data_IF_397454771039
#
_entry.id   IF_397454771039
#
_cell.length_a   1.000
_cell.length_b   1.000
_cell.length_c   1.000
_cell.angle_alpha   90.00
_cell.angle_beta   90.00
_cell.angle_gamma   90.00
#
_symmetry.space_group_name_H-M   'P 1'
#
loop_
_entity.id
_entity.type
_entity.pdbx_description
1 polymer ?
#
# COMPACT_ATOMS: atom_id res chain seq x y z
N UNK A 1 20.18 8.59 10.76
CA UNK A 1 18.75 9.21 10.49
C UNK A 1 17.75 9.07 11.62
N UNK A 2 17.09 9.36 12.37
CA UNK A 2 15.58 9.25 12.93
C UNK A 2 15.02 8.90 12.25
N UNK A 3 14.68 7.97 12.21
CA UNK A 3 13.42 7.13 11.39
C UNK A 3 12.22 7.33 11.78
N UNK A 4 11.84 8.86 12.30
CA UNK A 4 10.47 9.60 12.92
C UNK A 4 9.09 9.14 11.98
N UNK A 5 8.04 8.50 12.56
CA UNK A 5 6.66 8.14 12.22
C UNK A 5 5.59 9.32 12.76
N UNK A 6 4.83 9.65 11.72
CA UNK A 6 4.21 10.71 11.38
C UNK A 6 2.94 10.07 11.52
N UNK A 7 2.08 10.73 11.82
CA UNK A 7 0.26 10.55 11.79
C UNK A 7 -0.42 11.14 11.40
N UNK A 8 -0.87 11.54 10.16
CA UNK A 8 -1.75 12.65 10.55
C UNK A 8 -3.48 12.49 10.39
N UNK A 9 -4.17 13.23 10.86
CA UNK A 9 -5.44 13.07 11.00
C UNK A 9 -6.39 14.30 10.40
N UNK A 10 -7.44 13.91 10.12
CA UNK A 10 -8.43 14.68 9.37
C UNK A 10 -9.47 15.82 10.29
N UNK A 11 -8.81 16.21 11.55
CA UNK A 11 -9.35 17.49 12.39
C UNK A 11 -8.16 18.37 12.58
N UNK A 12 -6.65 17.77 11.56
CA UNK A 12 -5.52 18.36 11.80
C UNK A 12 -4.49 18.49 12.49
N UNK A 13 -4.89 17.58 13.41
CA UNK A 13 -3.87 16.91 14.55
C UNK A 13 -2.93 16.13 13.76
N UNK A 14 -2.09 16.24 14.42
CA UNK A 14 -0.37 15.26 13.98
C UNK A 14 0.30 14.92 15.17
N UNK A 15 0.23 13.26 14.79
CA UNK A 15 0.99 12.51 15.43
C UNK A 15 2.48 12.48 15.43
N UNK A 16 3.39 12.92 16.26
CA UNK A 16 4.99 12.82 16.12
C UNK A 16 5.63 11.43 17.16
N UNK A 17 6.17 10.41 16.47
CA UNK A 17 6.52 8.97 17.30
C UNK A 17 7.97 9.15 16.74
N UNK A 18 8.89 9.50 17.44
CA UNK A 18 10.23 8.80 17.32
C UNK A 18 10.52 7.39 17.65
N UNK A 19 10.78 6.61 16.90
CA UNK A 19 11.13 5.09 17.47
C UNK A 19 12.65 4.97 17.83
N UNK A 20 13.47 5.83 17.46
CA UNK A 20 14.67 5.31 18.29
C UNK A 20 14.51 5.74 19.95
N UNK A 21 13.45 6.16 20.63
CA UNK A 21 13.02 6.27 22.02
C UNK A 21 12.39 4.64 22.56
N UNK A 22 12.37 3.45 21.55
CA UNK A 22 11.42 2.33 22.05
C UNK A 22 12.93 1.65 21.31
N UNK A 23 13.65 1.82 20.17
CA UNK A 23 14.76 0.90 19.53
C UNK A 23 15.77 1.51 20.81
N UNK A 24 16.28 1.88 21.37
CA UNK A 24 17.43 2.07 22.30
C UNK A 24 17.71 0.82 22.99
N UNK A 25 18.96 0.59 22.94
CA UNK A 25 19.12 -0.67 23.77
C UNK A 25 19.51 -0.51 25.30
N UNK A 26 19.49 1.08 25.74
CA UNK A 26 19.68 1.09 27.33
C UNK A 26 19.18 0.05 27.90
N UNK A 27 17.64 -0.76 27.97
CA UNK A 27 17.18 -1.58 28.87
C UNK A 27 17.90 -3.02 28.10
N UNK A 28 18.18 -3.74 27.36
CA UNK A 28 18.53 -4.32 26.92
C UNK A 28 20.29 -4.84 26.61
N UNK A 29 21.18 -3.90 26.61
CA UNK A 29 22.71 -3.77 26.32
C UNK A 29 23.30 -3.25 24.77
N UNK A 30 24.47 -3.36 24.49
CA UNK A 30 24.88 -3.00 23.60
C UNK A 30 24.83 -3.32 22.16
N UNK A 31 24.41 -4.62 22.14
CA UNK A 31 24.18 -5.48 20.86
C UNK A 31 22.87 -5.90 20.18
N UNK A 32 21.78 -5.46 20.74
CA UNK A 32 20.30 -5.21 20.11
C UNK A 32 20.12 -5.03 18.68
N UNK A 33 19.52 -5.68 17.70
CA UNK A 33 19.17 -5.17 16.78
C UNK A 33 17.71 -5.17 17.03
N UNK A 34 16.96 -3.88 16.31
CA UNK A 34 15.45 -3.33 16.13
C UNK A 34 14.72 -3.85 15.25
N UNK A 35 13.84 -4.22 14.90
CA UNK A 35 13.48 -4.22 14.07
C UNK A 35 12.14 -3.91 14.01
N UNK A 36 11.24 -2.82 12.62
CA UNK A 36 10.14 -2.19 13.04
C UNK A 36 8.91 -2.46 12.38
N UNK A 37 8.20 -2.86 12.28
CA UNK A 37 7.15 -3.65 11.31
C UNK A 37 5.30 -2.45 12.07
N UNK A 38 5.32 -2.02 11.18
CA UNK A 38 3.69 -1.56 10.64
C UNK A 38 3.07 -2.51 10.06
N UNK A 39 2.22 -2.98 11.36
CA UNK A 39 1.21 -3.61 11.07
C UNK A 39 -0.54 -3.16 10.80
N UNK A 40 -0.37 -3.73 9.68
CA UNK A 40 -1.62 -3.01 8.96
C UNK A 40 -2.86 -3.86 8.76
N UNK A 41 -2.56 -5.16 9.13
CA UNK A 41 -3.13 -6.30 9.36
C UNK A 41 -4.67 -6.44 10.55
N UNK A 42 -4.38 -5.67 11.59
CA UNK A 42 -5.19 -5.46 12.84
C UNK A 42 -6.00 -3.81 13.06
N UNK A 43 -5.92 -3.16 11.53
CA UNK A 43 -6.90 -1.76 11.64
C UNK A 43 -8.05 -1.61 12.70
N UNK A 44 -8.58 -3.07 12.92
CA UNK A 44 -10.01 -2.62 13.65
C UNK A 44 -9.34 -2.66 14.85
N UNK A 45 -8.17 -3.00 15.39
CA UNK A 45 -7.71 -2.95 17.04
C UNK A 45 -7.14 -1.21 17.29
N UNK A 46 -6.85 -0.95 16.06
CA UNK A 46 -5.74 -0.02 15.97
C UNK A 46 -4.76 0.27 15.14
N UNK A 47 -3.82 1.10 15.34
CA UNK A 47 -2.77 0.74 14.16
C UNK A 47 -1.46 1.09 15.59
N UNK A 48 -0.71 -0.05 15.01
CA UNK A 48 0.55 -0.73 15.46
C UNK A 48 2.06 -0.11 15.12
N UNK A 49 2.57 -0.51 16.04
CA UNK A 49 4.60 -0.61 14.87
C UNK A 49 4.76 -1.53 16.13
N UNK A 50 4.83 -2.63 15.43
CA UNK A 50 5.72 -3.71 16.45
C UNK A 50 7.56 -3.71 16.24
N UNK A 51 8.00 -3.59 17.32
CA UNK A 51 9.18 -3.48 17.57
C UNK A 51 9.89 -4.87 18.34
N UNK A 52 10.61 -5.25 17.41
CA UNK A 52 10.83 -6.59 17.80
C UNK A 52 12.83 -6.41 17.95
N UNK A 53 12.94 -6.92 19.44
CA UNK A 53 14.55 -6.44 19.73
C UNK A 53 15.23 -8.14 19.89
N UNK A 54 16.38 -8.40 18.96
CA UNK A 54 17.02 -9.18 18.90
C UNK A 54 18.32 -9.18 19.50
N UNK A 55 18.70 -10.63 19.87
CA UNK A 55 20.46 -10.87 20.92
C UNK A 55 20.72 -11.57 19.56
N UNK A 56 22.33 -10.86 19.36
CA UNK A 56 23.01 -11.90 18.84
C UNK A 56 23.32 -13.46 19.71
N UNK A 57 24.08 -14.46 18.96
CA UNK A 57 24.22 -15.89 19.54
C UNK A 57 25.15 -15.80 20.51
N UNK A 58 24.83 -16.17 21.70
CA UNK A 58 25.44 -16.08 23.27
C UNK A 58 27.27 -16.13 23.06
N UNK A 59 27.90 -17.29 21.81
CA UNK A 59 29.15 -17.19 21.62
C UNK A 59 29.65 -16.28 20.51
N UNK A 60 29.11 -15.22 19.95
CA UNK A 60 29.55 -14.25 19.19
C UNK A 60 30.45 -13.30 20.12
N UNK A 61 31.75 -13.61 19.58
CA UNK A 61 32.73 -12.15 20.12
C UNK A 61 32.82 -11.00 20.08
N UNK A 62 32.07 -10.21 20.95
CA UNK A 62 31.30 -8.57 20.61
C UNK A 62 32.70 -7.37 20.06
N UNK A 63 33.81 -8.41 20.15
CA UNK A 63 34.45 -7.19 19.15
C UNK A 63 34.89 -8.11 17.80
N UNK A 64 34.56 -9.13 17.22
CA UNK A 64 34.67 -9.73 16.22
C UNK A 64 33.21 -9.11 15.37
N UNK A 65 32.16 -9.69 16.27
CA UNK A 65 30.85 -9.49 15.34
C UNK A 65 30.10 -8.38 15.90
N UNK A 66 30.13 -7.23 16.53
CA UNK A 66 29.44 -6.24 17.23
C UNK A 66 28.09 -6.67 16.29
N UNK A 67 27.75 -6.69 15.22
CA UNK A 67 26.88 -7.06 14.53
C UNK A 67 25.83 -8.34 14.41
N UNK A 68 26.52 -9.21 14.95
CA UNK A 68 26.67 -10.92 14.71
C UNK A 68 26.19 -11.37 13.41
N UNK A 69 26.54 -10.22 12.27
CA UNK A 69 26.60 -10.59 10.73
C UNK A 69 26.79 -11.19 10.09
N UNK A 70 28.11 -11.98 10.72
CA UNK A 70 29.17 -13.16 9.77
C UNK A 70 29.20 -14.41 10.62
N UNK A 71 28.11 -14.46 11.20
CA UNK A 71 28.00 -16.04 11.89
C UNK A 71 27.61 -17.16 11.61
N UNK A 72 26.51 -16.42 10.44
CA UNK A 72 25.33 -17.32 9.72
C UNK A 72 24.47 -18.03 10.30
N UNK A 73 24.32 -17.46 12.08
CA UNK A 73 23.37 -18.07 12.74
C UNK A 73 22.42 -17.39 12.82
N UNK A 74 20.83 -17.68 13.28
CA UNK A 74 19.72 -16.61 13.21
C UNK A 74 20.05 -15.91 14.59
N UNK A 75 19.69 -14.55 14.72
CA UNK A 75 18.97 -13.70 15.84
C UNK A 75 18.17 -14.41 16.08
N UNK A 76 18.03 -14.45 18.09
CA UNK A 76 16.79 -14.35 18.57
C UNK A 76 16.21 -13.64 18.75
N UNK A 77 14.84 -13.72 18.77
CA UNK A 77 14.22 -12.52 19.16
C UNK A 77 13.59 -12.67 20.73
N UNK A 78 14.21 -11.29 21.46
CA UNK A 78 14.10 -11.48 23.27
C UNK A 78 13.23 -10.69 23.82
N UNK A 79 12.34 -9.75 22.95
CA UNK A 79 11.34 -9.14 23.73
C UNK A 79 10.62 -8.78 22.24
N UNK A 80 9.58 -7.89 22.33
CA UNK A 80 8.29 -7.63 21.41
C UNK A 80 7.42 -6.52 22.14
N UNK A 81 7.69 -5.33 21.80
CA UNK A 81 6.88 -4.70 22.06
C UNK A 81 5.89 -3.70 20.82
N UNK A 82 4.61 -3.60 21.31
CA UNK A 82 3.62 -2.67 20.47
C UNK A 82 3.60 -1.47 20.82
N UNK A 83 3.75 -0.52 19.83
CA UNK A 83 3.35 1.13 19.87
C UNK A 83 2.40 1.59 19.65
N UNK A 84 1.40 1.68 20.19
CA UNK A 84 0.29 1.92 19.73
C UNK A 84 0.18 3.54 18.96
N UNK A 85 0.08 3.63 17.80
CA UNK A 85 -0.14 4.86 16.85
C UNK A 85 -1.47 5.50 16.48
N UNK A 86 -2.26 5.09 16.44
CA UNK A 86 -3.85 5.28 16.82
C UNK A 86 -4.65 4.43 17.60
N UNK A 87 -5.62 4.79 18.33
CA UNK A 87 -6.82 3.72 19.05
C UNK A 87 -7.86 3.71 18.02
N UNK A 88 -8.48 2.17 18.05
CA UNK A 88 -9.46 1.75 17.07
C UNK A 88 -10.24 3.14 16.71
N UNK A 89 -11.22 3.96 18.11
CA UNK A 89 -11.46 4.67 17.83
C UNK A 89 -11.00 6.25 16.87
N UNK A 90 -9.59 5.89 16.39
CA UNK A 90 -9.08 7.22 16.45
C UNK A 90 -8.44 6.80 14.84
N UNK A 91 -8.59 5.55 14.50
CA UNK A 91 -8.12 4.83 13.61
C UNK A 91 -8.99 5.80 11.77
N UNK A 92 -10.52 5.81 12.46
CA UNK A 92 -11.14 7.02 11.33
C UNK A 92 -10.76 7.72 11.07
N UNK A 93 -9.95 8.97 11.92
CA UNK A 93 -9.22 10.19 11.76
C UNK A 93 -8.34 10.28 10.77
N UNK A 94 -7.64 9.26 10.67
CA UNK A 94 -5.93 8.92 10.31
C UNK A 94 -6.31 9.48 8.99
N UNK A 95 -5.43 10.11 8.29
CA UNK A 95 -5.76 10.39 6.86
C UNK A 95 -4.28 9.82 6.11
N UNK A 96 -2.86 9.81 6.89
CA UNK A 96 -1.90 9.29 6.44
C UNK A 96 -0.65 8.47 7.66
N UNK A 97 0.08 7.92 6.71
CA UNK A 97 1.33 7.39 7.92
C UNK A 97 2.18 7.50 7.42
N UNK A 98 3.27 8.35 7.64
CA UNK A 98 4.53 8.13 7.10
C UNK A 98 5.37 7.90 8.36
N UNK A 99 6.69 7.08 7.49
CA UNK A 99 7.96 6.69 8.46
C UNK A 99 9.15 7.15 7.62
N UNK A 100 10.07 7.58 8.25
CA UNK A 100 11.77 8.33 7.81
C UNK A 100 11.26 9.21 6.14
N UNK A 101 10.28 9.81 6.05
CA UNK A 101 10.06 10.43 5.10
C UNK A 101 9.05 9.71 4.07
N UNK A 102 9.03 8.93 3.65
CA UNK A 102 7.80 7.59 3.18
C UNK A 102 6.65 7.50 3.29
N UNK A 103 6.10 7.96 2.97
CA UNK A 103 4.25 7.98 2.59
C UNK A 103 4.45 6.18 2.64
N UNK A 104 3.71 5.62 4.14
CA UNK A 104 3.24 3.88 3.92
C UNK A 104 1.52 4.03 3.60
N UNK A 105 0.76 4.43 4.58
CA UNK A 105 -0.64 4.70 4.01
C UNK A 105 -0.94 5.89 3.84
N UNK A 106 -2.11 6.14 3.05
CA UNK A 106 -3.12 6.95 2.54
C UNK A 106 -3.78 6.75 2.78
N UNK A 107 -5.29 7.66 3.20
CA UNK A 107 -6.62 7.49 3.11
C UNK A 107 -7.09 7.87 1.32
N UNK A 108 -7.66 7.13 1.22
CA UNK A 108 -8.67 7.23 0.01
C UNK A 108 -10.22 6.36 0.31
N UNK A 109 -11.19 7.44 -0.52
CA UNK A 109 -12.61 7.07 -0.62
C UNK A 109 -13.27 6.79 1.06
N UNK A 110 -12.28 7.11 2.09
CA UNK A 110 -12.84 6.94 3.58
C UNK A 110 -12.31 5.63 3.86
N UNK A 111 -10.98 5.26 2.99
CA UNK A 111 -10.11 3.75 3.50
C UNK A 111 -8.86 4.02 3.55
N UNK A 112 -7.96 3.59 4.47
CA UNK A 112 -6.39 3.16 4.62
C UNK A 112 -6.10 2.36 3.45
N UNK A 113 -5.40 2.51 2.95
CA UNK A 113 -4.93 1.78 1.59
C UNK A 113 -3.29 1.62 1.88
N UNK A 114 -2.68 0.86 1.80
CA UNK A 114 -1.20 0.67 1.70
C UNK A 114 -0.36 0.76 0.49
N UNK A 115 0.11 1.95 0.13
CA UNK A 115 1.17 2.76 -0.63
C UNK A 115 1.75 1.39 -1.58
N UNK A 116 2.67 0.98 -0.47
CA UNK A 116 3.41 0.14 -1.45
C UNK A 116 3.02 -1.31 -1.66
N UNK A 117 1.73 -2.15 -1.25
CA UNK A 117 1.46 -2.64 -1.96
C UNK A 117 0.33 -2.35 -3.33
N UNK A 118 -0.07 -1.26 -3.57
CA UNK A 118 -0.63 -0.26 -4.70
C UNK A 118 0.50 -0.26 -5.51
N UNK A 119 1.88 0.00 -5.11
CA UNK A 119 2.75 0.19 -6.04
C UNK A 119 3.50 -1.06 -6.78
N UNK A 120 3.68 -2.12 -5.43
CA UNK A 120 3.75 -3.16 -6.24
C UNK A 120 3.65 -3.72 -7.03
N UNK A 121 1.71 -3.99 -6.90
CA UNK A 121 0.61 -4.07 -8.01
C UNK A 121 0.95 -3.65 -9.10
N UNK A 122 0.87 -2.25 -8.92
CA UNK A 122 1.45 -1.13 -10.35
C UNK A 122 2.26 -1.64 -11.34
N UNK A 123 3.63 -2.16 -10.69
CA UNK A 123 4.87 -2.22 -10.96
C UNK A 123 4.76 -3.71 -11.72
N UNK A 124 4.03 -4.50 -11.12
CA UNK A 124 4.29 -5.47 -11.50
C UNK A 124 3.12 -5.56 -13.64
N UNK A 125 1.70 -5.10 -12.79
CA UNK A 125 1.05 -4.47 -13.72
C UNK A 125 1.74 -4.19 -15.29
N UNK A 126 2.41 -3.05 -14.85
CA UNK A 126 3.12 -1.92 -15.94
C UNK A 126 4.74 -2.38 -16.52
N UNK A 127 5.30 -2.76 -15.29
CA UNK A 127 7.31 -3.28 -15.73
C UNK A 127 7.96 -2.07 -15.05
N UNK A 128 7.30 -1.35 -14.91
CA UNK A 128 7.68 0.54 -14.43
C UNK A 128 7.38 0.44 -13.18
N UNK A 129 8.88 1.10 -12.39
CA UNK A 129 8.97 1.33 -10.80
C UNK A 129 8.91 2.93 -10.88
N UNK A 130 9.15 4.01 -12.19
CA UNK A 130 9.32 5.10 -12.29
C UNK A 130 7.74 6.29 -12.02
N UNK A 131 6.63 5.25 -12.35
CA UNK A 131 5.26 5.84 -12.61
C UNK A 131 4.43 6.25 -11.09
N UNK A 132 5.10 5.94 -10.00
CA UNK A 132 4.55 6.35 -8.93
C UNK A 132 5.63 7.43 -7.78
N UNK A 133 6.35 7.89 -8.42
CA UNK A 133 6.99 8.79 -7.80
C UNK A 133 6.52 10.15 -8.03
N UNK A 134 5.84 10.18 -9.23
CA UNK A 134 4.80 11.70 -10.25
C UNK A 134 3.68 11.13 -9.44
N UNK A 135 2.98 10.01 -9.60
CA UNK A 135 1.07 9.65 -9.01
C UNK A 135 1.10 9.72 -8.23
N UNK A 136 0.03 10.43 -7.23
CA UNK A 136 -0.96 10.04 -6.07
C UNK A 136 -1.43 9.18 -6.45
N UNK A 137 -1.48 8.28 -4.98
CA UNK A 137 -2.41 7.20 -4.97
C UNK A 137 -3.64 7.17 -5.14
N UNK A 138 -4.58 7.71 -5.22
CA UNK A 138 -5.67 8.12 -6.37
C UNK A 138 -5.34 7.52 -7.58
N UNK A 139 -4.64 7.87 -8.69
CA UNK A 139 -4.28 7.74 -9.81
C UNK A 139 -3.73 6.46 -10.00
N UNK A 140 -2.90 6.10 -8.76
CA UNK A 140 -2.23 4.84 -8.80
C UNK A 140 -3.15 3.42 -8.57
N UNK A 141 -4.15 3.75 -8.04
CA UNK A 141 -5.10 3.12 -8.05
C UNK A 141 -5.97 2.82 -8.50
N UNK A 142 -6.49 3.46 -9.64
CA UNK A 142 -6.93 3.71 -11.07
C UNK A 142 -6.24 3.10 -11.81
N UNK A 143 -5.20 2.99 -11.80
CA UNK A 143 -4.13 2.58 -12.91
C UNK A 143 -4.09 0.67 -12.26
N UNK A 144 -3.64 0.55 -11.11
CA UNK A 144 -3.36 -1.25 -10.80
C UNK A 144 -5.13 -1.66 -10.97
N UNK A 145 -6.31 -1.33 -10.62
CA UNK A 145 -7.16 -1.78 -10.38
C UNK A 145 -7.50 -3.07 -11.70
N UNK A 146 -7.73 -2.21 -12.67
CA UNK A 146 -7.65 -2.52 -13.90
C UNK A 146 -7.08 -3.66 -14.51
N UNK A 147 -5.82 -3.64 -14.07
CA UNK A 147 -4.91 -4.31 -14.02
C UNK A 147 -4.89 -5.25 -13.66
N UNK A 148 -4.79 -5.59 -12.40
CA UNK A 148 -5.25 -6.54 -10.96
C UNK A 148 -6.16 -7.47 -11.22
N UNK A 149 -7.31 -6.38 -12.03
CA UNK A 149 -8.49 -7.35 -12.13
C UNK A 149 -8.63 -8.60 -13.43
N UNK A 150 -8.41 -7.61 -14.16
CA UNK A 150 -7.95 -8.80 -15.66
C UNK A 150 -7.31 -9.59 -15.11
N UNK A 151 -5.87 -10.08 -14.53
CA UNK A 151 -5.45 -10.72 -14.30
C UNK A 151 -5.62 -12.32 -13.01
N UNK A 152 -6.68 -11.13 -12.05
CA UNK A 152 -7.41 -11.91 -11.15
C UNK A 152 -8.71 -12.83 -11.91
N UNK A 153 -9.14 -12.22 -12.75
CA UNK A 153 -10.50 -13.08 -13.30
C UNK A 153 -9.84 -14.09 -13.76
N UNK A 154 -8.80 -14.15 -15.25
CA UNK A 154 -8.48 -15.06 -15.73
C UNK A 154 -7.67 -16.03 -14.69
N UNK A 155 -7.03 -16.30 -13.55
CA UNK A 155 -6.95 -17.14 -12.79
C UNK A 155 -7.55 -17.55 -11.64
N UNK A 156 -8.48 -16.69 -11.67
CA UNK A 156 -9.86 -17.61 -11.30
C UNK A 156 -10.82 -18.66 -12.08
N UNK A 157 -11.07 -17.81 -13.00
CA UNK A 157 -11.48 -18.75 -14.24
C UNK A 157 -10.58 -19.57 -14.62
N UNK A 158 -9.74 -19.62 -14.85
CA UNK A 158 -8.44 -21.08 -14.53
C UNK A 158 -8.71 -22.16 -13.54
N UNK A 159 -9.11 -21.43 -12.40
CA UNK A 159 -8.81 -22.54 -11.08
C UNK A 159 -10.40 -23.68 -10.91
N UNK A 160 -11.33 -22.22 -11.74
CA UNK A 160 -12.85 -22.57 -11.34
C UNK A 160 -13.47 -23.70 -12.77
N UNK A 161 -12.49 -23.54 -13.73
CA UNK A 161 -12.74 -23.83 -15.10
C UNK A 161 -14.37 -23.29 -15.26
N UNK A 162 -14.61 -22.09 -15.08
CA UNK A 162 -15.94 -21.21 -15.59
C UNK A 162 -15.91 -20.30 -15.11
N UNK A 163 -16.81 -19.05 -15.99
CA UNK A 163 -16.57 -17.66 -15.67
C UNK A 163 -17.25 -17.19 -14.21
N UNK A 164 -16.29 -16.56 -13.63
CA UNK A 164 -16.08 -16.07 -12.15
C UNK A 164 -17.04 -14.83 -12.05
N UNK A 165 -17.81 -14.69 -11.36
CA UNK A 165 -18.54 -13.43 -10.38
C UNK A 165 -17.85 -12.06 -10.09
N UNK A 166 -17.78 -11.34 -10.47
CA UNK A 166 -18.00 -9.96 -10.32
C UNK A 166 -17.00 -9.95 -8.68
N UNK A 167 -18.22 -10.20 -7.44
CA UNK A 167 -17.85 -10.10 -6.55
C UNK A 167 -16.51 -10.86 -6.19
N UNK A 168 -16.40 -12.14 -6.35
CA UNK A 168 -15.37 -13.08 -6.50
C UNK A 168 -14.12 -12.28 -6.42
N UNK A 169 -13.75 -12.03 -7.81
CA UNK A 169 -12.88 -10.98 -8.61
C UNK A 169 -12.48 -10.20 -7.59
N UNK A 170 -13.32 -9.17 -6.77
CA UNK A 170 -13.35 -7.93 -6.44
C UNK A 170 -12.93 -8.40 -4.92
N UNK A 171 -13.00 -9.18 -4.57
CA UNK A 171 -12.45 -10.15 -3.36
C UNK A 171 -11.09 -10.14 -3.34
N UNK A 172 -10.77 -10.65 -4.79
CA UNK A 172 -9.10 -10.76 -4.87
C UNK A 172 -8.44 -10.39 -5.07
N UNK A 173 -8.84 -9.23 -6.11
CA UNK A 173 -8.08 -7.84 -6.02
C UNK A 173 -8.20 -6.82 -4.75
N UNK A 174 -9.02 -6.97 -3.82
CA UNK A 174 -8.88 -6.19 -3.00
C UNK A 174 -7.98 -7.21 -1.57
N UNK A 175 -7.87 -8.08 -1.62
CA UNK A 175 -7.20 -8.58 -1.19
C UNK A 175 -5.18 -8.61 -1.27
N UNK A 176 -5.09 -8.31 -2.52
CA UNK A 176 -4.12 -7.99 -3.26
C UNK A 176 -3.60 -6.79 -2.91
N UNK A 177 -4.12 -5.60 -3.51
CA UNK A 177 -4.15 -4.48 -3.38
C UNK A 177 -4.37 -3.97 -1.58
N UNK A 178 -4.77 -4.75 -0.85
CA UNK A 178 -4.95 -4.00 0.99
C UNK A 178 -6.10 -3.31 0.73
N UNK A 179 -7.08 -2.89 -0.15
CA UNK A 179 -8.57 -2.01 -0.05
C UNK A 179 -9.37 -2.79 0.72
N UNK A 180 -10.29 -2.33 0.56
CA UNK A 180 -12.02 -3.16 0.46
C UNK A 180 -12.41 -3.18 -1.22
N UNK A 181 -13.17 -4.83 -0.85
CA UNK A 181 -13.69 -5.01 -2.40
C UNK A 181 -14.94 -4.26 -2.66
N UNK A 182 -15.23 -2.92 -2.47
CA UNK A 182 -16.42 -1.67 -2.12
C UNK A 182 -15.14 -0.65 -3.04
N UNK A 183 -14.34 -0.20 -2.78
CA UNK A 183 -13.49 0.95 -3.08
C UNK A 183 -13.13 -0.22 -4.86
N UNK A 184 -12.29 -1.51 -4.56
CA UNK A 184 -12.13 -2.07 -6.20
C UNK A 184 -13.53 -1.72 -6.85
N UNK A 185 -14.62 -2.53 -6.30
CA UNK A 185 -15.95 -2.70 -7.73
C UNK A 185 -16.02 -0.28 -7.85
N UNK A 186 -15.74 0.86 -6.65
CA UNK A 186 -16.20 1.88 -7.09
C UNK A 186 -15.25 2.40 -7.91
N UNK A 187 -13.70 2.08 -8.20
CA UNK A 187 -12.74 2.55 -8.78
C UNK A 187 -13.03 1.83 -10.27
N UNK A 188 -14.01 0.93 -10.30
CA UNK A 188 -13.90 -0.16 -11.71
C UNK A 188 -15.00 0.69 -12.48
N UNK A 189 -16.07 0.82 -11.55
CA UNK A 189 -17.25 1.51 -11.67
C UNK A 189 -16.87 2.93 -12.94
N UNK A 190 -15.97 3.60 -11.93
CA UNK A 190 -15.93 5.28 -12.98
C UNK A 190 -14.37 5.16 -13.96
N UNK A 191 -13.52 4.19 -13.73
CA UNK A 191 -12.77 3.77 -14.77
C UNK A 191 -13.57 3.17 -16.28
N UNK A 192 -15.02 2.50 -16.23
CA UNK A 192 -15.85 2.02 -16.70
C UNK A 192 -16.25 2.74 -17.73
N UNK A 193 -16.99 4.22 -17.08
CA UNK A 193 -17.47 5.26 -17.07
C UNK A 193 -16.91 6.47 -17.99
N UNK A 194 -15.34 6.30 -17.95
CA UNK A 194 -14.44 7.05 -19.26
C UNK A 194 -14.51 6.91 -20.52
N UNK A 195 -15.18 5.63 -21.00
CA UNK A 195 -15.68 5.59 -22.17
C UNK A 195 -16.84 6.44 -22.68
N UNK A 196 -16.94 7.71 -22.69
CA UNK A 196 -17.80 8.19 -23.53
C UNK A 196 -17.47 7.42 -25.38
N UNK A 197 -18.23 6.99 -25.52
CA UNK A 197 -18.20 6.70 -27.19
C UNK A 197 -18.26 8.06 -27.60
N UNK A 198 -17.31 7.77 -28.33
CA UNK A 198 -16.88 8.51 -29.70
C UNK A 198 -17.71 7.59 -30.34
N UNK A 199 -18.91 8.43 -30.35
CA UNK A 199 -20.11 8.03 -31.78
C UNK A 199 -19.61 8.31 -33.03
N UNK A 200 -19.33 7.13 -33.44
CA UNK A 200 -19.91 7.28 -35.41
C UNK A 200 -20.80 7.91 -35.74
N UNK A 201 -21.29 9.06 -35.48
CA UNK A 201 -22.07 9.47 -36.14
C UNK A 201 -21.63 10.83 -37.04
N UNK A 202 -21.02 10.48 -37.68
CA UNK A 202 -20.43 11.60 -38.91
C UNK A 202 -21.81 11.13 -39.69
N UNK A 203 -22.54 12.47 -39.97
CA UNK A 203 -23.80 12.20 -41.03
C UNK A 203 -22.50 12.56 -42.08
N UNK A 204 -23.07 12.04 -43.38
CA UNK A 204 -22.92 12.02 -44.52
C UNK A 204 -23.58 12.73 -44.98
N UNK A 205 -22.92 13.83 -44.96
CA UNK A 205 -23.78 15.02 -45.63
C UNK A 205 -23.36 15.27 -47.27
N UNK A 206 -24.11 14.59 -47.65
CA UNK A 206 -24.26 14.97 -49.08
C UNK A 206 -24.89 15.88 -49.63
N UNK A 207 -24.32 17.48 -49.54
CA UNK A 207 -24.64 18.60 -50.04
C UNK A 207 -23.88 18.41 -51.23
N UNK A 208 -24.89 18.00 -52.92
CA UNK A 208 -25.02 19.01 -54.23
C UNK A 208 -24.96 20.70 -53.92
N UNK A 209 -24.10 21.05 -54.43
CA UNK A 209 -23.71 22.15 -54.16
C UNK A 209 -22.72 23.28 -55.21
N UNK A 210 -23.09 22.62 -56.66
CA UNK A 210 -22.55 23.04 -57.81
C UNK A 210 -22.43 24.88 -58.09
N UNK A 211 -21.48 25.12 -58.13
CA UNK A 211 -20.93 26.71 -58.06
C UNK A 211 -20.32 26.91 -59.33
N UNK A 212 -21.24 27.18 -60.38
CA UNK A 212 -20.44 28.01 -61.93
C UNK A 212 -19.83 28.77 -61.61
N UNK A 213 -18.61 29.55 -61.95
CA UNK A 213 -18.40 31.13 -61.50
C UNK A 213 -18.20 31.37 -63.27
N UNK A 214 -18.90 31.78 -63.71
CA UNK A 214 -18.91 32.74 -64.82
C UNK A 214 -17.57 34.39 -65.04
#
# INVERSE_FOLDING_TARGET
MSAEIVVSYADGRVKVVDPALYTSGEPFGANVLSELTVRLDRLAEGLYVEVGHHEPPSDADPQEDPAGRFSGRPYMLVDDCHLCLAEADEVGGVISLEAGGRRLLSRVFGELVCVERVRAALCEARGDDSALQELGIVSALYLAVPAVWARAAEDLAAREGQEVGDDAVAEAVSAELGTSAAMVRRIRSMAADEVPGMGEDVPDDEEDGFYDFG
#
